data_IF_574786299482
#
_entry.id   IF_574786299482
#
_cell.length_a   1.000
_cell.length_b   1.000
_cell.length_c   1.000
_cell.angle_alpha   90.00
_cell.angle_beta   90.00
_cell.angle_gamma   90.00
#
_symmetry.space_group_name_H-M   'P 1'
#
loop_
_entity.id
_entity.type
_entity.pdbx_description
1 polymer ?
#
# COMPACT_ATOMS: atom_id res chain seq x y z
N UNK A 1 -2.54 0.71 -19.87
CA UNK A 1 -3.60 1.02 -18.57
C UNK A 1 -2.66 1.22 -17.79
N UNK A 2 -2.84 3.14 -17.43
CA UNK A 2 -2.15 3.04 -15.88
C UNK A 2 -2.67 2.93 -15.02
N UNK A 3 -2.49 2.11 -14.21
CA UNK A 3 -3.27 1.66 -12.51
C UNK A 3 -3.57 3.15 -11.96
N UNK A 4 -2.68 3.86 -11.95
CA UNK A 4 -3.03 5.25 -11.55
C UNK A 4 -3.99 6.35 -12.04
N UNK A 5 -4.36 5.24 -13.25
CA UNK A 5 -5.38 6.47 -13.47
C UNK A 5 -6.73 6.13 -12.72
N UNK A 6 -7.08 4.68 -12.32
CA UNK A 6 -8.30 4.26 -11.68
C UNK A 6 -7.73 4.48 -9.97
N UNK A 7 -6.95 4.93 -9.72
CA UNK A 7 -6.72 5.64 -7.81
C UNK A 7 -6.61 6.78 -8.04
N UNK A 8 -8.08 7.33 -7.12
CA UNK A 8 -8.38 8.87 -7.17
C UNK A 8 -7.33 9.75 -6.70
N UNK A 9 -7.11 10.68 -6.24
CA UNK A 9 -6.22 11.45 -6.60
C UNK A 9 -5.70 12.00 -4.99
N UNK A 10 -6.79 11.53 -3.86
CA UNK A 10 -7.32 11.42 -2.87
C UNK A 10 -6.67 10.55 -2.41
N UNK A 11 -6.79 9.61 -2.97
CA UNK A 11 -6.84 8.20 -2.26
C UNK A 11 -4.65 8.09 -2.76
N UNK A 12 -3.99 8.62 -2.90
CA UNK A 12 -2.40 8.67 -3.81
C UNK A 12 -1.97 9.05 -1.91
N UNK A 13 -2.47 9.93 -1.58
CA UNK A 13 -2.04 9.74 -0.24
C UNK A 13 -1.66 8.67 1.15
N UNK A 14 -2.52 7.93 0.83
CA UNK A 14 -2.67 6.76 2.00
C UNK A 14 -1.17 6.23 1.20
N UNK A 15 -0.61 6.26 -0.08
CA UNK A 15 0.35 4.81 -0.70
C UNK A 15 1.45 5.10 0.15
N UNK A 16 2.07 6.70 0.81
CA UNK A 16 3.22 6.43 1.64
C UNK A 16 2.73 6.70 2.96
N UNK A 17 2.18 6.46 3.36
CA UNK A 17 1.43 6.28 4.69
C UNK A 17 1.26 4.94 5.17
N UNK A 18 0.54 4.21 4.39
CA UNK A 18 1.07 2.51 4.23
C UNK A 18 2.43 1.93 4.39
N UNK A 19 3.31 2.63 3.37
CA UNK A 19 4.79 2.54 3.07
C UNK A 19 5.33 3.02 4.18
N UNK A 20 5.34 3.75 5.07
CA UNK A 20 6.07 4.36 6.36
C UNK A 20 5.17 2.91 7.67
N UNK A 21 4.44 2.69 7.36
CA UNK A 21 3.57 1.68 8.91
C UNK A 21 4.67 0.64 8.27
N UNK A 22 4.63 0.07 6.99
CA UNK A 22 5.06 -1.39 6.54
C UNK A 22 6.85 -1.07 6.86
N UNK A 23 7.60 -0.38 6.78
CA UNK A 23 8.25 -0.07 6.88
C UNK A 23 8.59 -0.04 9.34
N UNK A 24 8.25 0.72 9.41
CA UNK A 24 7.71 0.39 11.02
C UNK A 24 7.67 -1.38 11.24
N UNK A 25 6.71 -1.62 10.75
CA UNK A 25 6.56 -3.13 10.93
C UNK A 25 7.54 -3.61 10.57
N UNK A 26 8.26 -3.80 9.76
CA UNK A 26 9.60 -5.01 9.07
C UNK A 26 10.25 -4.23 10.07
N UNK A 27 10.81 -2.90 10.47
CA UNK A 27 11.50 -2.51 11.54
C UNK A 27 11.98 -3.02 12.54
N UNK A 28 10.63 -3.53 13.82
CA UNK A 28 10.12 -3.57 14.65
C UNK A 28 10.22 -4.83 14.53
N UNK A 29 10.53 -6.13 14.13
CA UNK A 29 10.69 -7.45 13.74
C UNK A 29 9.55 -8.39 14.26
N UNK A 30 8.24 -7.16 14.84
CA UNK A 30 6.47 -7.84 15.30
C UNK A 30 6.29 -8.84 14.50
N UNK A 31 6.27 -8.52 13.11
CA UNK A 31 5.38 -9.98 12.32
C UNK A 31 6.55 -9.95 11.25
N UNK A 32 6.78 -11.44 10.78
CA UNK A 32 7.16 -11.95 9.43
C UNK A 32 7.07 -11.34 8.23
N UNK A 33 8.37 -10.90 7.48
CA UNK A 33 7.81 -10.21 6.34
C UNK A 33 6.75 -10.36 5.28
N UNK A 34 6.39 -11.83 5.56
CA UNK A 34 5.10 -12.26 4.92
C UNK A 34 3.52 -12.02 5.12
N UNK A 35 3.55 -11.37 6.35
CA UNK A 35 2.25 -10.82 7.07
C UNK A 35 1.83 -9.48 6.86
N UNK A 36 3.05 -8.91 6.27
CA UNK A 36 3.10 -6.97 6.43
C UNK A 36 2.18 -6.92 5.24
N UNK A 37 1.83 -7.64 4.10
CA UNK A 37 0.71 -6.85 3.14
C UNK A 37 -0.54 -7.15 3.45
N UNK A 38 -0.71 -8.59 4.31
CA UNK A 38 -1.95 -8.94 4.79
C UNK A 38 -2.67 -8.08 6.08
N UNK A 39 -1.71 -6.91 6.76
CA UNK A 39 -1.70 -6.45 7.74
C UNK A 39 -1.95 -4.67 7.22
N UNK A 40 -1.04 -4.48 6.07
CA UNK A 40 -1.65 -3.16 5.42
C UNK A 40 -2.55 -3.26 4.68
N UNK A 41 -2.88 -4.29 4.08
CA UNK A 41 -4.48 -4.78 3.75
C UNK A 41 -5.73 -4.10 4.35
N UNK A 42 -5.83 -4.65 5.72
CA UNK A 42 -6.59 -3.86 6.54
C UNK A 42 -6.64 -2.89 7.29
N UNK A 43 -5.32 -2.18 6.95
CA UNK A 43 -5.59 -0.72 7.73
C UNK A 43 -5.67 -0.18 6.33
N UNK A 44 -5.32 -0.18 5.17
CA UNK A 44 -5.92 0.55 3.99
C UNK A 44 -7.46 0.22 4.08
N UNK A 45 -8.41 -0.81 4.00
CA UNK A 45 -9.70 -1.05 4.18
C UNK A 45 -9.90 -0.51 5.24
N UNK A 46 -9.37 -0.22 6.54
CA UNK A 46 -9.89 0.74 7.71
C UNK A 46 -10.19 1.69 7.39
N UNK A 47 -8.66 2.80 6.96
CA UNK A 47 -8.57 4.22 7.03
C UNK A 47 -8.90 4.73 5.66
N UNK A 48 -8.57 4.03 4.33
CA UNK A 48 -9.24 4.45 2.78
C UNK A 48 -10.19 5.50 2.89
N UNK A 49 -11.27 4.39 2.98
CA UNK A 49 -12.66 5.29 3.01
C UNK A 49 -12.78 6.03 3.84
N UNK A 50 -12.04 5.91 4.78
CA UNK A 50 -12.17 7.28 6.21
C UNK A 50 -11.69 8.88 5.32
N UNK A 51 -10.76 8.68 4.80
CA UNK A 51 -10.17 9.64 4.14
C UNK A 51 -10.21 10.18 2.94
N UNK A 52 -11.29 9.00 2.22
CA UNK A 52 -12.25 9.39 1.08
C UNK A 52 -13.29 10.04 1.65
N UNK A 53 -13.86 10.17 2.77
CA UNK A 53 -15.04 10.87 3.52
C UNK A 53 -16.18 9.75 3.31
N UNK A 54 -16.33 8.27 2.79
CA UNK A 54 -17.32 7.81 2.80
C UNK A 54 -16.80 6.07 2.35
N UNK A 55 -17.50 5.18 3.08
CA UNK A 55 -17.55 3.78 2.87
C UNK A 55 -18.68 3.75 1.90
N UNK A 56 -18.07 3.74 1.16
CA UNK A 56 -18.15 3.31 -0.36
C UNK A 56 -18.08 2.29 -1.23
N UNK A 57 -18.59 1.28 -1.71
CA UNK A 57 -18.06 0.29 -2.49
C UNK A 57 -16.95 0.46 -3.51
N UNK A 58 -16.74 1.61 -4.16
CA UNK A 58 -15.61 2.09 -4.75
C UNK A 58 -14.33 2.69 -4.22
N UNK A 59 -14.64 3.60 -2.81
CA UNK A 59 -13.78 3.56 -1.53
C UNK A 59 -12.98 2.65 -1.07
N UNK A 60 -13.83 1.31 -1.00
CA UNK A 60 -13.45 0.10 -0.73
C UNK A 60 -12.21 -0.80 -1.70
N UNK A 61 -12.68 -0.74 -3.15
CA UNK A 61 -11.51 -0.98 -4.26
C UNK A 61 -10.78 -0.22 -4.20
N UNK A 62 -11.11 1.12 -3.94
CA UNK A 62 -9.29 2.51 -3.47
C UNK A 62 -8.91 1.63 -2.60
N UNK A 63 -9.42 1.57 -1.85
CA UNK A 63 -8.55 0.75 -0.16
C UNK A 63 -7.32 -0.43 -1.06
N UNK A 64 -7.76 -1.48 -1.61
CA UNK A 64 -7.28 -2.41 -2.07
C UNK A 64 -5.97 -1.80 -2.96
N UNK A 65 -6.65 -1.22 -4.00
CA UNK A 65 -5.63 -0.81 -5.17
C UNK A 65 -4.58 0.13 -4.41
N UNK A 66 -4.87 0.70 -3.44
CA UNK A 66 -3.57 1.55 -2.61
C UNK A 66 -2.95 0.66 -1.94
N UNK A 67 -3.33 -0.22 -1.48
CA UNK A 67 -2.97 -1.03 -0.22
C UNK A 67 -1.49 -2.37 -1.18
N UNK A 68 -2.62 -2.58 -2.39
CA UNK A 68 -1.65 -3.49 -3.69
C UNK A 68 -0.30 -2.46 -4.55
N UNK A 69 -0.77 -1.00 -4.45
CA UNK A 69 0.45 -0.32 -5.25
C UNK A 69 1.46 -0.04 -4.11
N UNK A 70 1.46 -0.22 -2.44
CA UNK A 70 2.08 0.17 -1.84
C UNK A 70 2.94 -0.96 -1.85
N UNK A 71 2.40 -2.27 -1.69
CA UNK A 71 3.41 -3.84 -1.23
C UNK A 71 3.97 -3.50 -2.57
N UNK A 72 3.61 -3.66 -3.72
CA UNK A 72 4.51 -4.31 -5.27
C UNK A 72 5.11 -3.32 -5.61
N UNK A 73 4.90 -1.72 -5.20
CA UNK A 73 5.69 -0.69 -5.54
C UNK A 73 7.06 -1.19 -4.97
N UNK A 74 6.57 -1.47 -3.55
CA UNK A 74 7.63 -1.65 -2.60
C UNK A 74 8.83 -3.11 -2.96
N UNK A 75 8.18 -3.91 -3.63
CA UNK A 75 8.93 -5.15 -3.96
C UNK A 75 9.77 -4.99 -5.09
N UNK A 76 8.94 -3.79 -6.46
CA UNK A 76 9.36 -3.34 -7.69
C UNK A 76 10.69 -2.54 -7.45
N UNK A 77 10.37 -1.71 -6.48
CA UNK A 77 11.95 -0.88 -6.18
C UNK A 77 13.31 -1.88 -5.62
N UNK A 78 12.56 -2.39 -4.80
CA UNK A 78 13.84 -3.39 -3.93
C UNK A 78 14.15 -4.71 -5.41
N UNK A 79 13.49 -5.04 -6.12
CA UNK A 79 13.83 -5.97 -7.48
C UNK A 79 14.61 -5.42 -8.05
N UNK A 80 14.23 -4.02 -8.47
CA UNK A 80 15.07 -3.26 -9.53
C UNK A 80 16.63 -2.82 -9.04
N UNK A 81 16.64 -2.78 -7.30
CA UNK A 81 18.00 -1.90 -6.89
C UNK A 81 18.52 -3.44 -7.20
N UNK A 82 18.31 -4.91 -6.98
CA UNK A 82 19.31 -6.01 -7.09
C UNK A 82 19.67 -6.06 -8.01
N UNK A 83 18.80 -5.19 -9.39
CA UNK A 83 19.26 -5.93 -10.77
C UNK A 83 20.72 -5.10 -11.39
N UNK A 84 21.37 -4.49 -10.65
CA UNK A 84 22.81 -3.70 -11.08
C UNK A 84 23.47 -4.31 -9.73
N UNK A 85 24.17 -5.07 -9.96
CA UNK A 85 25.44 -5.76 -9.61
C UNK A 85 26.32 -6.74 -10.66
N UNK A 86 26.11 -6.45 -11.87
CA UNK A 86 27.09 -7.26 -12.99
C UNK A 86 28.52 -6.32 -12.47
#
# INVERSE_FOLDING_TARGET
MDILNYVVQEGLVMIPVLFIIGEIIKGTELLGNKWIPLVLLVVSIGFTPLVLGAYTADNIVQAVLVAGVTVFGNELVKQSSKGDVN
#
